data_IF_365383795752
#
_entry.id   IF_365383795752
#
_cell.length_a   1.000
_cell.length_b   1.000
_cell.length_c   1.000
_cell.angle_alpha   90.00
_cell.angle_beta   90.00
_cell.angle_gamma   90.00
#
_symmetry.space_group_name_H-M   'P 1'
#
loop_
_entity.id
_entity.type
_entity.pdbx_description
1 polymer ?
#
# COMPACT_ATOMS: atom_id res chain seq x y z
N UNK A 1 -43.37 3.63 -17.94
CA UNK A 1 -42.63 2.58 -19.18
C UNK A 1 -41.11 3.11 -19.43
N UNK A 2 -40.70 4.20 -19.55
CA UNK A 2 -39.54 5.02 -19.71
C UNK A 2 -38.35 5.03 -18.73
N UNK A 3 -38.32 4.53 -17.74
CA UNK A 3 -37.23 3.93 -16.97
C UNK A 3 -36.71 2.41 -17.14
N UNK A 4 -36.91 1.84 -17.69
CA UNK A 4 -36.47 0.28 -18.33
C UNK A 4 -35.78 0.55 -19.14
N UNK A 5 -36.20 1.21 -20.38
CA UNK A 5 -35.25 1.83 -21.64
C UNK A 5 -33.88 2.26 -21.54
N UNK A 6 -34.19 2.78 -20.00
CA UNK A 6 -32.59 3.86 -19.78
C UNK A 6 -31.66 2.87 -19.32
N UNK A 7 -31.84 1.62 -19.27
CA UNK A 7 -30.91 1.08 -18.77
C UNK A 7 -30.32 -0.14 -19.14
N UNK A 8 -31.21 -0.72 -20.42
CA UNK A 8 -30.66 -1.12 -20.96
C UNK A 8 -29.88 -0.74 -22.15
N UNK A 9 -30.70 0.80 -22.60
CA UNK A 9 -29.60 1.61 -23.64
C UNK A 9 -27.87 1.81 -23.28
N UNK A 10 -27.76 2.07 -21.72
CA UNK A 10 -26.32 1.54 -21.54
C UNK A 10 -26.14 0.29 -21.52
N UNK A 11 -26.94 -0.98 -21.88
CA UNK A 11 -25.85 -2.31 -22.02
C UNK A 11 -25.98 -2.37 -23.46
N UNK A 12 -26.65 -1.95 -24.81
CA UNK A 12 -26.31 -2.19 -26.05
C UNK A 12 -25.50 -2.31 -26.61
N UNK A 13 -24.23 -1.44 -26.36
CA UNK A 13 -22.42 -1.33 -26.36
C UNK A 13 -22.05 -2.97 -26.19
N UNK A 14 -22.07 -2.96 -24.77
CA UNK A 14 -21.43 -4.31 -24.26
C UNK A 14 -22.38 -5.36 -24.83
N UNK A 15 -23.74 -5.37 -25.30
CA UNK A 15 -24.12 -6.58 -25.89
C UNK A 15 -23.75 -7.07 -27.26
N UNK A 16 -23.36 -5.70 -27.68
CA UNK A 16 -23.00 -6.16 -29.25
C UNK A 16 -21.36 -6.54 -29.12
N UNK A 17 -20.41 -6.03 -28.30
CA UNK A 17 -19.10 -6.41 -28.31
C UNK A 17 -18.89 -7.57 -26.71
N UNK A 18 -20.28 -8.46 -26.73
CA UNK A 18 -20.30 -9.55 -26.60
C UNK A 18 -19.73 -9.59 -24.79
N UNK A 19 -19.90 -8.52 -24.62
CA UNK A 19 -19.41 -8.36 -22.60
C UNK A 19 -20.05 -8.70 -21.60
N UNK A 20 -21.54 -8.96 -22.09
CA UNK A 20 -22.33 -9.09 -21.15
C UNK A 20 -22.79 -10.42 -20.45
N UNK A 21 -22.67 -10.85 -19.40
CA UNK A 21 -23.07 -11.93 -18.45
C UNK A 21 -24.31 -13.12 -19.48
N UNK A 22 -24.13 -13.68 -19.45
CA UNK A 22 -25.40 -15.47 -20.13
C UNK A 22 -26.69 -14.64 -19.84
N UNK A 23 -27.16 -14.39 -18.85
CA UNK A 23 -28.52 -13.78 -17.99
C UNK A 23 -28.59 -12.58 -18.40
N UNK A 24 -27.93 -11.48 -18.04
CA UNK A 24 -27.99 -10.04 -18.94
C UNK A 24 -28.02 -10.01 -20.11
N UNK A 25 -27.28 -11.13 -21.30
CA UNK A 25 -27.53 -11.03 -22.93
C UNK A 25 -28.78 -11.59 -22.82
N UNK A 26 -29.88 -12.42 -22.16
CA UNK A 26 -31.24 -13.32 -22.73
C UNK A 26 -32.13 -12.30 -22.16
N UNK A 27 -32.03 -11.07 -20.80
CA UNK A 27 -32.79 -10.00 -20.86
C UNK A 27 -32.51 -9.01 -21.86
N UNK A 28 -31.75 -8.40 -22.20
CA UNK A 28 -31.66 -7.81 -23.12
C UNK A 28 -31.85 -7.98 -24.33
N UNK A 29 -31.70 -9.03 -24.96
CA UNK A 29 -31.91 -9.82 -26.12
C UNK A 29 -33.83 -9.62 -25.96
N UNK A 30 -34.69 -10.31 -24.50
CA UNK A 30 -35.68 -10.18 -24.69
C UNK A 30 -36.18 -8.39 -24.79
N UNK A 31 -35.99 -7.61 -24.46
CA UNK A 31 -36.50 -6.44 -24.13
C UNK A 31 -36.12 -5.91 -25.48
N UNK A 32 -34.70 -5.99 -26.24
CA UNK A 32 -34.77 -5.59 -27.69
C UNK A 32 -36.22 -5.94 -28.29
N UNK A 33 -36.43 -7.53 -28.49
CA UNK A 33 -37.54 -7.96 -29.12
C UNK A 33 -38.61 -7.41 -29.05
N UNK A 34 -39.06 -6.48 -27.78
CA UNK A 34 -40.29 -6.13 -27.51
C UNK A 34 -40.34 -4.65 -27.54
N UNK A 35 -39.35 -4.10 -27.51
CA UNK A 35 -38.86 -2.70 -27.02
C UNK A 35 -38.49 -1.87 -29.15
N UNK A 36 -39.22 -1.23 -29.72
CA UNK A 36 -39.16 -0.55 -30.99
C UNK A 36 -38.07 0.34 -30.93
N UNK A 37 -38.17 0.87 -29.98
CA UNK A 37 -37.00 2.33 -29.66
C UNK A 37 -35.49 1.61 -29.56
N UNK A 38 -35.51 0.51 -29.00
CA UNK A 38 -34.09 -0.37 -28.08
C UNK A 38 -33.89 -0.95 -29.63
N UNK A 39 -34.46 -1.31 -30.42
CA UNK A 39 -34.27 -1.76 -32.08
C UNK A 39 -33.51 -0.91 -33.10
N UNK A 40 -34.31 -0.33 -32.56
CA UNK A 40 -33.53 0.85 -34.16
C UNK A 40 -32.39 1.09 -33.02
N UNK A 41 -31.72 1.58 -31.95
CA UNK A 41 -30.64 2.31 -31.95
C UNK A 41 -29.71 0.85 -31.78
N UNK A 42 -30.30 -0.44 -31.64
CA UNK A 42 -29.16 -1.37 -31.86
C UNK A 42 -28.73 -1.42 -33.37
N UNK A 43 -30.01 -0.96 -34.75
CA UNK A 43 -29.35 -1.27 -35.93
C UNK A 43 -29.04 -0.40 -36.35
N UNK A 44 -28.68 1.13 -35.00
CA UNK A 44 -27.97 2.41 -35.67
C UNK A 44 -26.38 2.01 -35.67
N UNK A 45 -26.02 1.27 -34.24
CA UNK A 45 -24.98 1.10 -33.80
C UNK A 45 -24.40 -0.21 -34.40
N UNK A 46 -25.16 -1.23 -34.83
CA UNK A 46 -24.59 -2.28 -35.80
C UNK A 46 -24.32 -1.62 -37.28
N UNK A 47 -24.93 -0.90 -38.16
CA UNK A 47 -24.71 -0.16 -39.09
C UNK A 47 -23.31 0.59 -38.43
N UNK A 48 -23.00 1.68 -37.78
CA UNK A 48 -21.84 2.31 -37.85
C UNK A 48 -20.53 1.00 -37.60
N UNK A 49 -20.46 0.22 -36.72
CA UNK A 49 -19.64 -0.66 -36.46
C UNK A 49 -19.75 -1.55 -37.61
N UNK A 50 -20.55 -1.61 -38.54
CA UNK A 50 -20.28 -2.53 -40.06
C UNK A 50 -20.13 -1.45 -40.63
N UNK A 51 -20.13 0.17 -40.81
CA UNK A 51 -19.26 0.94 -42.01
C UNK A 51 -18.08 1.28 -41.69
N UNK A 52 -17.83 1.09 -40.03
CA UNK A 52 -16.20 1.21 -39.92
C UNK A 52 -15.69 0.16 -39.95
N UNK A 53 -16.02 -1.46 -39.74
CA UNK A 53 -15.71 -2.25 -39.96
C UNK A 53 -15.32 -2.49 -41.84
N UNK A 54 -16.09 -2.06 -42.16
CA UNK A 54 -15.89 -2.21 -43.58
C UNK A 54 -14.98 -1.01 -44.59
N UNK A 55 -15.13 0.62 -43.71
CA UNK A 55 -14.36 1.33 -44.05
C UNK A 55 -12.46 0.85 -43.18
N UNK A 56 -12.68 0.47 -42.23
CA UNK A 56 -10.79 -0.16 -41.87
C UNK A 56 -11.14 -1.71 -42.08
N UNK A 57 -11.61 -2.04 -43.26
CA UNK A 57 -11.23 -3.36 -43.62
C UNK A 57 -10.20 -3.05 -44.89
N UNK A 58 -9.27 -2.61 -44.41
CA UNK A 58 -7.78 -2.59 -45.08
C UNK A 58 -7.89 -3.88 -45.77
N UNK A 59 -7.70 -4.02 -46.44
CA UNK A 59 -6.96 -5.39 -47.51
C UNK A 59 -6.10 -5.39 -46.77
N UNK A 60 -5.34 -6.55 -46.11
CA UNK A 60 -4.45 -7.31 -45.46
C UNK A 60 -2.86 -7.19 -46.17
N UNK A 61 -2.86 -5.95 -46.71
CA UNK A 61 -1.55 -5.58 -47.35
C UNK A 61 -1.00 -4.08 -46.97
N UNK A 62 -0.18 -3.88 -46.47
CA UNK A 62 0.60 -2.46 -46.38
C UNK A 62 0.03 -1.73 -44.92
N UNK A 63 -0.71 -2.08 -43.84
CA UNK A 63 -0.03 -1.84 -42.46
C UNK A 63 1.40 -1.81 -42.02
N UNK A 64 2.06 -0.39 -42.24
CA UNK A 64 3.67 -0.53 -42.04
C UNK A 64 3.66 -0.94 -40.56
N UNK A 65 4.43 -2.02 -40.33
CA UNK A 65 4.86 -2.34 -39.44
C UNK A 65 5.61 -1.27 -37.93
N UNK A 66 4.40 -0.43 -37.82
CA UNK A 66 5.01 0.55 -36.88
C UNK A 66 5.75 -0.29 -35.12
N UNK A 67 5.35 -1.32 -35.44
CA UNK A 67 5.67 -1.58 -34.19
C UNK A 67 7.01 -2.60 -34.40
N UNK A 68 7.34 -2.97 -35.67
CA UNK A 68 9.26 -3.34 -35.61
C UNK A 68 9.78 -1.74 -35.77
N UNK A 69 9.23 -0.91 -36.42
CA UNK A 69 9.47 0.37 -36.40
C UNK A 69 10.04 1.16 -34.95
N UNK A 70 9.14 0.65 -33.85
CA UNK A 70 8.84 1.46 -32.93
C UNK A 70 9.84 0.25 -32.07
N UNK A 71 10.03 -1.07 -32.51
CA UNK A 71 11.07 -2.12 -31.60
C UNK A 71 12.25 -1.56 -32.31
N UNK A 72 12.46 -0.83 -33.61
CA UNK A 72 14.11 -0.48 -33.58
C UNK A 72 14.61 0.53 -32.68
N UNK A 73 13.06 1.33 -32.32
CA UNK A 73 13.74 2.61 -31.51
C UNK A 73 13.93 2.69 -30.12
N UNK A 74 13.48 1.81 -29.52
CA UNK A 74 13.21 1.58 -27.85
C UNK A 74 14.98 1.19 -27.78
N UNK A 75 15.01 1.92 -26.62
CA UNK A 75 16.43 1.87 -25.90
C UNK A 75 16.09 0.48 -25.23
N UNK A 76 17.63 -0.33 -25.54
CA UNK A 76 18.07 -1.10 -24.82
C UNK A 76 17.48 -1.19 -23.39
N UNK A 77 17.22 -2.13 -22.70
CA UNK A 77 16.82 -2.56 -21.54
C UNK A 77 18.43 -1.80 -20.65
N UNK A 78 19.56 -2.36 -20.86
CA UNK A 78 20.46 -1.46 -20.33
C UNK A 78 20.87 -0.15 -20.59
N UNK A 79 20.71 0.52 -21.61
CA UNK A 79 20.88 1.77 -21.85
C UNK A 79 19.49 2.83 -21.14
N UNK A 80 18.29 1.84 -21.04
CA UNK A 80 17.92 2.55 -20.02
C UNK A 80 18.01 2.64 -18.59
N UNK A 81 18.84 1.53 -17.83
CA UNK A 81 19.48 1.22 -16.76
C UNK A 81 20.42 1.92 -16.60
N UNK A 82 21.53 2.47 -17.86
CA UNK A 82 22.86 3.43 -16.84
C UNK A 82 21.83 4.40 -17.28
N UNK A 83 21.07 5.41 -17.42
CA UNK A 83 20.55 6.42 -17.29
C UNK A 83 20.40 6.45 -16.20
N UNK A 84 19.11 5.41 -15.40
CA UNK A 84 18.88 5.63 -14.24
C UNK A 84 19.73 5.29 -12.97
N UNK A 85 20.99 4.75 -13.19
CA UNK A 85 22.21 4.19 -12.20
C UNK A 85 22.25 5.63 -11.25
N UNK A 86 22.75 6.80 -11.66
CA UNK A 86 22.73 7.80 -10.96
C UNK A 86 21.85 8.45 -10.02
N UNK A 87 20.41 8.13 -10.54
CA UNK A 87 19.33 8.44 -9.61
C UNK A 87 18.91 7.82 -8.83
N UNK A 88 19.73 6.32 -9.02
CA UNK A 88 19.48 4.92 -7.51
C UNK A 88 20.19 5.24 -7.06
N UNK A 89 21.15 6.08 -7.23
CA UNK A 89 22.53 6.31 -6.29
C UNK A 89 22.02 7.05 -5.11
N UNK A 90 21.51 8.32 -5.63
CA UNK A 90 21.16 9.38 -5.03
C UNK A 90 19.95 9.38 -4.19
N UNK A 91 19.05 8.22 -4.44
CA UNK A 91 17.81 7.35 -3.83
C UNK A 91 16.62 8.25 -4.88
N UNK A 92 16.89 9.01 -5.77
CA UNK A 92 15.73 9.73 -6.66
C UNK A 92 14.43 8.88 -7.20
N UNK A 93 15.22 7.87 -7.12
CA UNK A 93 14.08 6.88 -8.07
C UNK A 93 12.66 6.48 -6.89
N UNK A 94 11.65 6.14 -7.61
CA UNK A 94 10.48 6.02 -6.88
C UNK A 94 10.73 3.88 -6.73
N UNK A 95 10.12 3.67 -5.58
CA UNK A 95 10.42 2.12 -4.95
C UNK A 95 10.58 1.31 -6.40
N UNK A 96 9.05 1.52 -7.41
CA UNK A 96 9.05 0.31 -8.41
C UNK A 96 10.01 0.60 -9.24
N UNK A 97 10.90 1.64 -9.28
CA UNK A 97 11.71 1.74 -10.31
C UNK A 97 13.45 1.36 -9.60
N UNK A 98 13.73 1.67 -8.04
CA UNK A 98 14.56 0.87 -7.77
C UNK A 98 14.04 -0.46 -7.63
N UNK A 99 13.35 -1.18 -7.36
CA UNK A 99 13.26 -2.41 -7.60
C UNK A 99 13.79 -3.16 -9.41
N UNK A 100 12.89 -2.58 -9.99
CA UNK A 100 13.79 -2.72 -11.52
C UNK A 100 15.01 -2.78 -11.95
N UNK A 101 15.55 -1.78 -11.12
CA UNK A 101 17.40 -1.70 -11.08
C UNK A 101 17.90 -2.54 -10.52
N UNK A 102 17.46 -3.33 -9.14
CA UNK A 102 18.07 -4.13 -8.08
C UNK A 102 17.85 -5.43 -9.12
N UNK A 103 16.42 -5.76 -9.80
CA UNK A 103 16.43 -6.91 -10.51
C UNK A 103 17.58 -6.71 -11.76
N UNK A 104 17.34 -6.07 -12.49
CA UNK A 104 18.52 -5.76 -13.19
C UNK A 104 19.60 -5.91 -12.70
N UNK A 105 20.39 -5.46 -12.02
CA UNK A 105 21.56 -5.64 -11.44
C UNK A 105 21.96 -7.13 -10.85
N UNK A 106 21.19 -8.02 -10.45
CA UNK A 106 21.44 -9.07 -10.42
C UNK A 106 21.55 -10.32 -11.30
N UNK A 107 20.91 -9.75 -12.68
CA UNK A 107 21.12 -10.67 -14.04
C UNK A 107 22.24 -10.10 -14.93
N UNK A 108 22.30 -8.41 -14.63
CA UNK A 108 23.33 -7.96 -16.09
C UNK A 108 24.97 -7.76 -15.34
N UNK A 109 25.78 -8.59 -15.86
CA UNK A 109 27.33 -8.23 -15.13
C UNK A 109 27.95 -6.89 -15.74
N UNK A 110 26.79 -6.19 -16.94
CA UNK A 110 27.80 -5.14 -17.50
C UNK A 110 27.33 -3.82 -16.74
N UNK A 111 25.96 -4.02 -16.69
CA UNK A 111 25.07 -2.71 -15.31
C UNK A 111 25.75 -2.95 -14.20
N UNK A 112 26.38 -4.48 -13.54
CA UNK A 112 27.29 -3.85 -12.54
C UNK A 112 28.34 -3.68 -12.32
N UNK A 113 29.27 -3.54 -13.32
CA UNK A 113 30.66 -3.10 -13.14
C UNK A 113 30.53 -1.78 -13.46
N UNK A 114 29.12 -1.25 -14.53
CA UNK A 114 29.33 0.67 -14.20
C UNK A 114 28.42 0.81 -12.83
N UNK A 115 27.85 -0.06 -12.38
CA UNK A 115 27.30 0.71 -10.67
C UNK A 115 28.25 0.95 -9.62
N UNK A 116 29.15 -0.43 -10.19
CA UNK A 116 30.14 -0.12 -8.94
C UNK A 116 31.08 1.21 -9.21
N UNK A 117 31.33 1.05 -10.60
CA UNK A 117 32.25 2.36 -10.68
C UNK A 117 31.38 4.10 -10.57
N UNK A 118 30.79 3.99 -11.03
CA UNK A 118 29.91 5.02 -10.26
C UNK A 118 29.83 5.37 -8.66
N UNK A 119 29.62 4.00 -8.07
CA UNK A 119 29.20 4.30 -6.17
C UNK A 119 30.93 4.66 -6.20
N UNK A 120 31.94 3.89 -6.21
CA UNK A 120 33.51 4.14 -6.21
C UNK A 120 33.74 5.82 -6.02
N UNK A 121 32.90 6.45 -7.41
CA UNK A 121 33.36 7.45 -7.74
C UNK A 121 32.74 8.45 -6.78
N UNK A 122 31.57 8.29 -6.03
CA UNK A 122 30.92 9.00 -5.63
C UNK A 122 31.49 9.20 -4.02
N UNK A 123 31.73 7.47 -3.49
CA UNK A 123 32.36 7.46 -2.39
C UNK A 123 34.10 8.33 -2.71
N UNK A 124 34.39 9.04 -3.60
CA UNK A 124 35.84 9.52 -3.43
C UNK A 124 35.16 11.01 -3.48
N UNK A 125 34.64 11.12 -4.12
CA UNK A 125 33.97 12.60 -4.22
C UNK A 125 33.56 12.98 -2.66
N UNK A 126 32.17 11.77 -1.91
CA UNK A 126 32.21 12.23 -0.67
C UNK A 126 33.13 12.50 0.54
N UNK A 127 34.30 11.57 0.31
CA UNK A 127 35.70 11.83 0.85
C UNK A 127 36.52 12.92 0.67
N UNK A 128 36.47 13.34 -0.87
CA UNK A 128 37.11 14.33 -1.13
C UNK A 128 36.37 15.97 -0.99
N UNK A 129 35.04 15.86 -0.66
CA UNK A 129 34.31 17.30 -0.04
C UNK A 129 34.65 16.74 1.43
N UNK A 130 35.22 16.55 2.18
CA UNK A 130 35.40 16.38 3.91
C UNK A 130 35.68 18.31 3.74
N UNK A 131 34.43 18.57 4.59
CA UNK A 131 34.29 19.97 4.94
C UNK A 131 35.49 20.44 5.61
N UNK A 132 36.26 21.79 5.04
CA UNK A 132 37.78 22.56 5.29
C UNK A 132 37.02 22.36 7.25
N UNK A 133 38.41 22.15 7.99
CA UNK A 133 38.13 21.73 9.73
C UNK A 133 37.53 23.31 9.94
N UNK A 134 38.01 24.17 9.79
CA UNK A 134 37.41 25.68 10.11
C UNK A 134 35.67 25.63 10.17
N UNK A 135 35.02 25.32 9.37
CA UNK A 135 33.60 25.64 8.91
C UNK A 135 32.98 24.71 9.90
N UNK A 136 32.39 25.21 10.86
CA UNK A 136 31.61 24.71 12.13
C UNK A 136 30.32 25.17 11.46
N UNK A 137 29.33 24.36 10.43
CA UNK A 137 27.95 24.01 9.95
C UNK A 137 27.00 23.89 11.37
N UNK A 138 26.67 24.65 11.93
CA UNK A 138 25.84 24.34 13.31
C UNK A 138 24.25 24.04 12.16
N UNK A 139 24.54 22.86 11.64
CA UNK A 139 22.98 22.50 11.66
C UNK A 139 21.68 22.45 12.53
N UNK A 140 22.24 22.06 13.60
CA UNK A 140 21.60 22.13 14.73
C UNK A 140 20.57 22.82 15.38
N UNK A 141 21.03 24.40 14.56
CA UNK A 141 20.25 25.15 15.14
C UNK A 141 19.06 25.66 14.40
N UNK A 142 19.17 25.30 13.15
CA UNK A 142 17.96 25.43 12.48
C UNK A 142 17.33 23.81 12.38
N UNK A 143 17.77 23.19 12.20
CA UNK A 143 16.78 21.52 12.86
C UNK A 143 16.30 22.18 13.74
N UNK A 144 16.71 22.55 14.90
CA UNK A 144 15.82 22.70 16.08
C UNK A 144 15.18 24.05 16.03
N UNK A 145 14.75 24.82 15.37
CA UNK A 145 14.27 25.91 14.89
C UNK A 145 12.96 25.34 14.43
N UNK A 146 13.31 24.66 13.29
CA UNK A 146 12.13 23.60 12.57
C UNK A 146 11.59 22.68 13.51
N UNK A 147 11.69 22.34 14.03
CA UNK A 147 11.13 21.18 15.13
C UNK A 147 10.49 21.75 16.22
N UNK A 148 10.93 23.44 16.62
CA UNK A 148 10.19 24.15 17.63
C UNK A 148 9.26 24.95 16.46
N UNK A 149 9.08 25.05 15.72
CA UNK A 149 8.31 25.87 14.94
C UNK A 149 6.98 24.56 14.42
N UNK A 150 7.13 23.24 14.40
CA UNK A 150 6.18 22.48 14.50
C UNK A 150 5.94 22.22 15.87
N UNK A 151 6.29 22.23 16.52
CA UNK A 151 6.02 21.88 18.29
C UNK A 151 4.83 23.26 18.13
N UNK A 152 5.48 24.07 18.16
CA UNK A 152 4.43 25.08 18.34
C UNK A 152 2.99 24.98 17.73
N UNK A 153 2.89 24.76 16.12
CA UNK A 153 1.89 24.35 16.06
C UNK A 153 0.94 23.24 16.51
N UNK A 154 1.48 22.00 16.54
CA UNK A 154 1.11 21.01 17.14
C UNK A 154 0.57 21.32 18.38
N UNK A 155 0.99 22.20 19.13
CA UNK A 155 0.61 22.05 20.65
C UNK A 155 -0.53 23.15 20.40
N UNK A 156 -0.74 23.73 19.38
CA UNK A 156 -2.11 24.23 19.41
C UNK A 156 -3.27 23.71 18.73
N UNK A 157 -2.94 22.74 18.66
CA UNK A 157 -4.34 21.68 17.85
C UNK A 157 -3.99 20.11 18.73
N UNK A 158 -3.41 20.41 19.53
CA UNK A 158 -3.73 18.87 20.76
C UNK A 158 -4.62 19.10 21.17
N UNK A 159 -5.61 20.00 21.84
CA UNK A 159 -7.13 19.38 22.32
C UNK A 159 -7.81 19.38 21.29
N UNK A 160 -7.95 20.16 19.55
CA UNK A 160 -8.54 19.80 18.91
C UNK A 160 -8.48 18.36 18.28
N UNK A 161 -7.00 17.78 18.65
CA UNK A 161 -6.88 16.36 18.21
C UNK A 161 -7.78 15.79 19.25
N UNK A 162 -7.83 15.40 20.37
CA UNK A 162 -7.87 14.91 21.43
C UNK A 162 -10.27 14.66 21.20
N UNK A 163 -10.15 15.70 21.01
CA UNK A 163 -11.62 16.13 21.00
C UNK A 163 -12.05 15.43 19.16
N UNK A 164 -10.93 14.47 18.00
CA UNK A 164 -11.77 14.40 17.18
C UNK A 164 -12.06 15.23 15.77
N UNK A 165 -11.51 16.41 16.56
CA UNK A 165 -12.07 17.57 15.42
C UNK A 165 -10.96 17.44 14.74
N UNK A 166 -9.71 16.92 14.56
CA UNK A 166 -8.96 17.12 13.42
C UNK A 166 -9.11 16.24 11.86
N UNK A 167 -8.62 17.06 11.31
CA UNK A 167 -8.97 16.13 10.11
C UNK A 167 -7.66 14.75 9.73
N UNK A 168 -8.58 13.94 9.29
CA UNK A 168 -7.70 12.31 8.95
C UNK A 168 -5.64 12.52 8.66
N UNK A 169 -6.20 13.39 7.75
CA UNK A 169 -4.24 13.56 7.34
C UNK A 169 -3.44 14.33 8.64
N UNK A 170 -4.37 15.09 9.12
CA UNK A 170 -3.59 15.86 10.24
C UNK A 170 -3.18 15.00 11.74
N UNK A 171 -4.00 14.56 11.60
CA UNK A 171 -4.03 13.19 12.93
C UNK A 171 -3.06 12.19 12.72
N UNK A 172 -2.53 12.01 11.20
CA UNK A 172 -1.55 11.03 11.03
C UNK A 172 -0.07 12.05 11.56
N UNK A 173 0.14 13.53 11.33
CA UNK A 173 1.12 13.83 11.27
C UNK A 173 1.64 14.05 12.66
N UNK A 174 0.33 14.45 13.14
CA UNK A 174 0.31 15.09 14.89
C UNK A 174 0.63 13.57 15.62
N UNK A 175 0.39 12.61 15.14
CA UNK A 175 0.49 10.85 15.72
C UNK A 175 2.30 10.86 15.64
N UNK A 176 2.22 11.03 14.23
CA UNK A 176 3.74 10.77 13.83
C UNK A 176 4.80 11.59 15.12
N UNK A 177 4.33 12.96 14.90
CA UNK A 177 5.53 13.89 15.93
C UNK A 177 5.24 13.57 17.44
N UNK A 178 4.22 13.10 17.70
CA UNK A 178 4.18 12.30 19.63
C UNK A 178 4.89 11.23 19.60
N UNK A 179 5.11 10.67 18.77
CA UNK A 179 6.24 9.54 18.91
C UNK A 179 7.85 9.96 18.93
N UNK A 180 8.08 10.97 18.06
CA UNK A 180 9.33 11.58 17.90
C UNK A 180 9.63 12.73 18.97
N UNK A 181 8.50 13.59 19.63
CA UNK A 181 8.58 14.66 20.71
C UNK A 181 8.46 13.76 21.73
N UNK A 182 9.34 13.96 22.92
CA UNK A 182 8.95 14.16 24.32
C UNK A 182 8.03 14.60 24.66
N UNK A 183 8.55 16.00 24.71
CA UNK A 183 7.56 17.37 25.37
C UNK A 183 6.14 17.61 24.68
N UNK A 184 5.77 17.43 23.67
CA UNK A 184 4.41 17.33 22.72
C UNK A 184 3.72 16.24 23.72
N UNK A 185 4.44 14.79 23.76
CA UNK A 185 3.85 13.67 24.41
C UNK A 185 3.19 14.01 25.96
N UNK A 186 4.04 15.13 26.27
CA UNK A 186 3.64 14.79 28.02
C UNK A 186 2.63 15.86 28.38
N UNK A 187 2.44 16.66 27.08
CA UNK A 187 1.07 17.85 27.05
C UNK A 187 0.08 17.14 26.54
N UNK A 188 0.39 16.37 25.58
CA UNK A 188 -1.06 15.48 25.32
C UNK A 188 -1.49 14.85 26.44
N UNK A 189 -0.63 14.25 27.10
CA UNK A 189 -0.98 13.11 28.31
C UNK A 189 -1.77 14.20 29.52
N UNK A 190 -1.24 15.68 29.55
CA UNK A 190 -1.52 15.72 30.57
C UNK A 190 -3.08 16.73 30.30
N UNK A 191 -3.30 16.68 28.67
CA UNK A 191 -4.29 17.25 28.10
C UNK A 191 -5.51 15.40 28.51
N UNK A 192 -5.50 14.90 28.01
CA UNK A 192 -6.10 13.34 27.84
C UNK A 192 -6.59 12.87 29.36
N UNK A 193 -5.60 12.95 30.37
CA UNK A 193 -6.07 12.83 31.94
C UNK A 193 -6.89 13.92 32.34
N UNK A 194 -7.12 14.51 31.92
CA UNK A 194 -8.27 15.53 32.14
C UNK A 194 -9.75 15.35 31.85
N UNK A 195 -9.84 14.56 30.84
CA UNK A 195 -10.48 14.07 29.91
C UNK A 195 -11.01 12.61 30.75
N UNK A 196 -10.23 12.02 30.89
CA UNK A 196 -10.46 10.68 31.75
C UNK A 196 -10.97 10.72 33.02
N UNK A 197 -10.86 11.54 33.64
CA UNK A 197 -11.43 12.05 35.22
C UNK A 197 -12.57 12.92 34.73
N UNK A 198 -13.29 13.56 33.81
CA UNK A 198 -14.30 13.80 33.89
C UNK A 198 -15.06 12.34 32.98
N UNK A 199 -14.51 11.50 32.61
CA UNK A 199 -15.33 10.43 31.90
C UNK A 199 -15.71 9.18 33.36
N UNK A 200 -14.30 9.47 34.21
CA UNK A 200 -14.79 8.71 35.62
C UNK A 200 -15.71 9.07 36.23
N UNK A 201 -15.61 10.10 36.71
CA UNK A 201 -16.43 11.39 37.38
C UNK A 201 -18.23 11.59 36.81
N UNK A 202 -18.14 11.13 35.49
CA UNK A 202 -19.14 10.87 34.76
C UNK A 202 -19.63 10.12 34.40
N UNK A 203 -20.39 8.73 35.26
CA UNK A 203 -20.95 7.75 35.20
C UNK A 203 -22.94 7.89 34.81
N UNK A 204 -23.57 8.25 34.29
CA UNK A 204 -24.90 8.28 34.19
C UNK A 204 -25.53 6.92 34.84
N UNK A 205 -26.02 6.89 35.33
CA UNK A 205 -27.05 6.20 36.38
C UNK A 205 -27.81 5.55 34.86
N UNK A 206 -27.86 4.71 34.08
CA UNK A 206 -28.38 3.74 33.32
C UNK A 206 -29.20 2.71 34.20
N UNK A 207 -30.97 2.82 32.89
CA UNK A 207 -31.55 2.07 33.82
C UNK A 207 -31.58 0.75 33.64
N UNK A 208 -31.97 -0.59 34.23
CA UNK A 208 -31.24 -1.73 34.02
C UNK A 208 -32.31 -2.42 32.92
N UNK A 209 -32.98 -1.40 32.22
CA UNK A 209 -33.63 -2.25 31.16
C UNK A 209 -33.11 -1.23 29.55
N UNK A 210 -31.92 -0.57 29.69
CA UNK A 210 -31.54 -0.14 28.49
C UNK A 210 -30.78 -0.60 28.02
N UNK A 211 -30.99 -1.23 26.89
CA UNK A 211 -30.15 -2.49 25.87
C UNK A 211 -29.95 -1.75 24.60
N UNK A 212 -29.42 -0.56 24.04
CA UNK A 212 -29.17 -0.20 22.83
C UNK A 212 -28.06 -1.37 21.99
N UNK A 213 -27.95 -3.12 22.09
CA UNK A 213 -27.28 -3.56 21.78
C UNK A 213 -28.10 -4.28 20.66
N UNK A 214 -29.59 -4.11 20.89
CA UNK A 214 -30.37 -5.03 19.33
C UNK A 214 -30.05 -3.94 18.18
N UNK A 215 -30.50 -2.54 18.35
CA UNK A 215 -30.12 -1.69 17.35
C UNK A 215 -28.57 -1.11 17.06
N UNK A 216 -27.52 -1.35 17.38
CA UNK A 216 -26.19 -1.44 17.61
C UNK A 216 -25.87 -2.47 16.56
N UNK A 217 -26.16 -3.66 16.67
CA UNK A 217 -26.01 -5.08 16.02
C UNK A 217 -26.88 -4.48 14.31
N UNK A 218 -27.74 -3.92 14.62
CA UNK A 218 -28.56 -3.74 13.35
C UNK A 218 -27.84 -3.23 12.36
N UNK A 219 -27.02 -1.98 13.03
CA UNK A 219 -26.41 -1.27 11.97
C UNK A 219 -25.26 -1.21 11.71
N UNK A 220 -24.17 -2.33 12.38
CA UNK A 220 -22.82 -2.94 12.21
C UNK A 220 -22.71 -3.90 11.16
N UNK A 221 -23.00 -3.12 9.52
CA UNK A 221 -22.39 -3.68 8.66
C UNK A 221 -20.84 -4.49 8.50
N UNK A 222 -20.45 -5.60 9.35
CA UNK A 222 -19.20 -6.81 9.57
C UNK A 222 -18.60 -6.31 7.71
N UNK A 223 -17.82 -5.67 7.62
CA UNK A 223 -17.39 -5.29 5.86
C UNK A 223 -16.58 -6.75 6.76
N UNK A 224 -16.34 -8.20 5.69
CA UNK A 224 -15.73 -8.89 6.30
C UNK A 224 -14.39 -8.83 5.79
N UNK A 225 -13.00 -8.30 5.73
CA UNK A 225 -11.54 -8.37 5.61
C UNK A 225 -11.23 -9.40 5.00
N UNK A 226 -11.68 -9.78 3.40
CA UNK A 226 -11.08 -10.63 2.69
C UNK A 226 -9.83 -9.72 2.30
N UNK A 227 -8.44 -9.91 3.41
CA UNK A 227 -7.48 -10.15 2.88
C UNK A 227 -6.96 -10.86 1.60
N UNK A 228 -6.26 -9.59 0.12
CA UNK A 228 -6.00 -10.43 -0.87
C UNK A 228 -4.72 -11.62 -0.28
N UNK A 229 -5.35 -12.74 -0.84
CA UNK A 229 -4.98 -13.93 -0.81
C UNK A 229 -4.39 -13.88 -1.98
N UNK A 230 -3.13 -13.47 -2.20
CA UNK A 230 -2.31 -14.03 -3.06
C UNK A 230 -2.26 -15.09 -3.58
N UNK A 231 -3.56 -15.35 -4.56
CA UNK A 231 -3.16 -16.81 -5.01
C UNK A 231 -1.69 -16.62 -5.48
N UNK A 232 -1.02 -17.82 -4.44
CA UNK A 232 0.53 -18.09 -5.09
C UNK A 232 0.08 -19.09 -6.14
N UNK A 233 -0.15 -19.03 -7.27
CA UNK A 233 0.00 -19.88 -8.29
C UNK A 233 1.20 -21.09 -8.01
N UNK A 234 0.42 -22.34 -7.53
CA UNK A 234 1.55 -23.70 -7.63
C UNK A 234 1.99 -23.80 -8.54
N UNK A 235 3.19 -23.54 -8.71
CA UNK A 235 4.37 -24.56 -9.94
C UNK A 235 4.32 -25.77 -9.42
N UNK A 236 3.36 -26.84 -10.27
CA UNK A 236 4.07 -28.30 -10.05
C UNK A 236 5.56 -28.54 -10.54
N UNK A 237 6.40 -28.25 -9.45
CA UNK A 237 7.92 -29.05 -9.90
C UNK A 237 7.69 -30.34 -9.40
N UNK A 238 8.14 -30.95 -10.53
CA UNK A 238 8.02 -32.52 -10.45
C UNK A 238 8.91 -32.91 -9.65
N UNK A 239 8.39 -33.89 -8.86
CA UNK A 239 9.38 -34.91 -7.65
C UNK A 239 10.89 -35.26 -8.10
N UNK A 240 11.79 -35.29 -7.68
CA UNK A 240 12.61 -35.99 -7.17
C UNK A 240 13.77 -35.27 -5.86
N UNK A 241 14.25 -35.95 -4.76
CA UNK A 241 14.69 -35.57 -3.90
C UNK A 241 13.62 -35.57 -2.42
N UNK A 242 12.68 -36.73 -1.85
CA UNK A 242 12.84 -37.29 -0.62
C UNK A 242 14.27 -37.73 0.16
N UNK A 243 14.31 -37.87 1.24
CA UNK A 243 15.72 -37.73 2.19
C UNK A 243 16.65 -36.85 2.17
N UNK A 244 15.67 -36.50 3.01
CA UNK A 244 16.90 -35.67 4.45
C UNK A 244 16.32 -34.78 5.04
N UNK A 245 14.98 -35.30 5.82
CA UNK A 245 14.35 -34.42 7.15
C UNK A 245 13.87 -35.55 8.27
N UNK A 246 15.06 -36.22 9.22
CA UNK A 246 14.92 -36.83 9.73
C UNK A 246 15.11 -36.72 11.60
N UNK A 247 16.20 -35.77 11.12
CA UNK A 247 17.50 -35.40 12.34
C UNK A 247 16.58 -34.31 12.72
N UNK A 248 16.14 -33.67 12.51
CA UNK A 248 15.62 -32.24 12.93
C UNK A 248 14.48 -32.08 13.61
N UNK A 249 13.75 -33.26 13.90
CA UNK A 249 12.41 -33.15 14.73
C UNK A 249 12.56 -33.33 16.20
N UNK A 250 13.68 -33.97 16.27
CA UNK A 250 14.04 -34.46 18.01
C UNK A 250 14.26 -33.27 18.62
N UNK A 251 14.93 -32.31 18.34
CA UNK A 251 15.62 -31.44 19.10
C UNK A 251 14.30 -30.46 19.80
N UNK A 252 13.68 -29.82 18.66
CA UNK A 252 12.46 -28.75 19.15
C UNK A 252 11.81 -29.64 20.33
N UNK A 253 11.36 -30.77 20.33
CA UNK A 253 10.20 -31.84 21.28
C UNK A 253 11.00 -31.17 22.33
N UNK A 254 12.66 -31.00 22.47
CA UNK A 254 13.20 -31.54 23.89
C UNK A 254 13.11 -29.97 24.59
N UNK A 255 13.18 -29.23 23.77
CA UNK A 255 13.55 -27.52 24.08
C UNK A 255 12.20 -26.83 24.50
N UNK A 256 11.02 -27.34 23.39
CA UNK A 256 9.46 -26.73 24.27
C UNK A 256 8.69 -27.28 25.05
N UNK A 257 9.59 -28.36 25.74
CA UNK A 257 9.11 -28.97 27.19
C UNK A 257 9.98 -28.45 28.41
N UNK A 258 10.75 -28.06 28.14
CA UNK A 258 11.43 -27.45 29.03
C UNK A 258 11.07 -26.08 29.56
N UNK A 259 10.62 -25.08 28.35
CA UNK A 259 10.17 -23.92 28.39
C UNK A 259 8.58 -23.94 29.29
N UNK A 260 7.43 -25.24 29.44
CA UNK A 260 6.50 -25.05 29.71
C UNK A 260 6.64 -25.11 31.34
N UNK A 261 7.55 -25.85 31.62
CA UNK A 261 8.12 -26.17 33.28
C UNK A 261 8.31 -24.44 34.13
N UNK A 262 9.15 -23.45 33.83
CA UNK A 262 9.53 -22.88 34.53
C UNK A 262 8.64 -21.60 34.30
N UNK A 263 7.96 -21.54 33.22
CA UNK A 263 6.45 -20.20 32.70
C UNK A 263 5.34 -20.38 34.57
N UNK A 264 6.11 -19.70 34.93
CA UNK A 264 4.67 -19.41 36.51
C UNK A 264 3.95 -17.87 35.44
N UNK A 265 2.67 -18.42 34.93
CA UNK A 265 1.81 -17.24 34.78
C UNK A 265 1.86 -15.76 35.66
N UNK A 266 2.58 -15.29 35.03
CA UNK A 266 2.92 -13.60 35.52
C UNK A 266 1.27 -12.90 35.55
N UNK A 267 0.52 -12.56 36.35
CA UNK A 267 -0.98 -11.80 36.74
C UNK A 267 -0.96 -10.86 35.77
N UNK A 268 -1.32 -10.93 34.61
CA UNK A 268 -1.47 -9.86 33.84
C UNK A 268 -2.30 -8.54 34.57
N UNK A 269 -2.35 -7.65 34.70
CA UNK A 269 -2.32 -6.45 35.40
C UNK A 269 -3.20 -5.88 34.09
N UNK A 270 -4.55 -5.96 33.79
CA UNK A 270 -5.04 -5.37 32.64
C UNK A 270 -4.73 -4.06 32.83
N UNK A 271 -3.78 -3.18 32.27
CA UNK A 271 -3.62 -1.51 32.14
C UNK A 271 -4.87 -1.10 31.38
N UNK A 272 -5.51 -0.77 31.45
CA UNK A 272 -6.30 0.36 30.91
C UNK A 272 -5.86 0.88 29.90
N UNK A 273 -5.29 -0.21 28.91
CA UNK A 273 -4.79 0.45 27.36
C UNK A 273 -6.09 0.98 26.77
N UNK A 274 -5.73 2.72 26.90
CA UNK A 274 -6.68 3.37 25.50
C UNK A 274 -6.15 3.01 24.12
N UNK A 275 -7.47 2.87 23.28
CA UNK A 275 -7.47 2.63 22.26
C UNK A 275 -6.10 3.57 21.26
N UNK A 276 -5.84 4.38 21.43
CA UNK A 276 -5.04 5.38 21.20
C UNK A 276 -3.71 4.98 21.52
N UNK A 277 -3.51 4.40 22.65
CA UNK A 277 -2.00 3.86 23.51
C UNK A 277 -1.49 2.47 22.25
N UNK A 278 -3.10 1.84 21.74
CA UNK A 278 -2.85 0.40 20.91
C UNK A 278 -2.79 0.90 19.26
N UNK A 279 -3.03 2.23 18.49
CA UNK A 279 -2.63 2.55 17.63
C UNK A 279 -0.61 3.15 17.60
N UNK A 280 -0.62 3.85 18.79
CA UNK A 280 0.32 4.03 18.81
C UNK A 280 1.94 3.06 19.16
N UNK A 281 1.22 1.78 20.03
CA UNK A 281 2.43 0.41 19.90
C UNK A 281 2.11 -0.42 18.64
N UNK A 282 0.82 0.27 17.82
CA UNK A 282 0.91 -0.92 16.82
C UNK A 282 1.69 -0.69 15.62
N UNK A 283 1.96 1.04 16.01
CA UNK A 283 2.80 1.48 14.60
C UNK A 283 4.41 1.27 15.31
N UNK A 284 4.93 1.67 16.67
CA UNK A 284 5.80 1.10 16.92
C UNK A 284 6.85 -0.57 16.44
N UNK A 285 5.55 -1.39 16.18
CA UNK A 285 5.87 -2.72 15.62
C UNK A 285 5.75 -2.77 14.20
N UNK A 286 5.80 -1.91 13.20
CA UNK A 286 6.38 -2.34 12.18
C UNK A 286 8.00 -1.89 11.47
N UNK A 287 8.69 -3.09 11.61
CA UNK A 287 9.63 -2.94 11.28
C UNK A 287 10.09 -2.42 10.21
N UNK A 288 10.33 -0.73 9.95
CA UNK A 288 11.38 -0.41 9.00
C UNK A 288 12.57 -0.35 8.66
N UNK A 289 13.05 -1.61 9.12
CA UNK A 289 14.54 -1.86 9.02
C UNK A 289 15.08 -2.95 8.28
N UNK A 290 14.07 -3.61 7.39
CA UNK A 290 14.05 -4.77 6.25
C UNK A 290 15.12 -4.15 5.01
N UNK A 291 15.06 -2.68 5.09
CA UNK A 291 16.00 -1.89 4.06
C UNK A 291 17.70 -2.63 3.85
N UNK A 292 18.11 -2.27 5.59
CA UNK A 292 19.43 -2.34 6.09
C UNK A 292 19.98 -3.90 5.72
N UNK A 293 19.12 -4.85 6.16
CA UNK A 293 19.85 -6.24 6.58
C UNK A 293 19.90 -7.16 5.12
N UNK A 294 19.23 -6.72 3.77
CA UNK A 294 19.03 -7.33 3.07
C UNK A 294 20.33 -6.96 2.28
N UNK A 295 21.71 -6.04 2.44
CA UNK A 295 22.85 -5.75 2.02
C UNK A 295 24.04 -6.64 2.73
N UNK A 296 23.98 -7.07 3.94
CA UNK A 296 24.75 -7.44 4.74
C UNK A 296 25.10 -8.83 4.98
N UNK A 297 24.30 -9.70 4.32
CA UNK A 297 23.83 -10.90 4.53
C UNK A 297 24.63 -11.95 3.53
N UNK A 298 25.57 -11.53 3.12
CA UNK A 298 26.41 -12.66 1.92
C UNK A 298 28.00 -12.12 2.17
N UNK A 299 28.58 -13.01 3.10
CA UNK A 299 29.73 -12.93 3.24
C UNK A 299 29.96 -14.94 3.08
#
# INVERSE_FOLDING_TARGET
>A
MENSCTRYRSELSAYIDGQLEKEQHTEVQVHVGNCEQCTKELETIKSLTSFLSSGLALEDQNVPDIWGALQDSMPSMCELMRAELSAYLDGELTAAAQEGVNKHLKDCSDCMVEFKLLNSTNRLLVKGLELPAHIKVDLWTAVKAQLNEDCALINTELSSFVDQEVPSQRHRNITAHLIDCPDCRIRFNSLSSVGDLIREAYQPELPENFDLWPGIKSKLQVVPFTGKQQEKAKKKFGGQRMYLTAAAAAVIAVIGSLAFWFGTPQPVTADTVSSEGYLIESALKEPTDVAEAAVYEQK
#
